data_IF_167960574476
#
_entry.id   IF_167960574476
#
_cell.length_a   1.000
_cell.length_b   1.000
_cell.length_c   1.000
_cell.angle_alpha   90.00
_cell.angle_beta   90.00
_cell.angle_gamma   90.00
#
_symmetry.space_group_name_H-M   'P 1'
#
loop_
_entity.id
_entity.type
_entity.pdbx_description
1 polymer ?
#
# COMPACT_ATOMS: atom_id res chain seq x y z
N UNK A 1 -3.64 3.54 23.84
CA UNK A 1 -3.14 4.11 23.19
C UNK A 1 -2.07 3.66 22.26
N UNK A 2 -2.46 3.57 20.85
CA UNK A 2 -1.72 3.25 20.29
C UNK A 2 -0.86 4.23 19.54
N UNK A 3 0.44 4.34 19.61
CA UNK A 3 1.02 5.59 18.68
C UNK A 3 1.48 4.75 17.79
N UNK A 4 2.02 3.85 17.63
CA UNK A 4 2.88 3.50 17.02
C UNK A 4 2.85 2.26 16.14
N UNK A 5 1.76 1.93 16.31
CA UNK A 5 1.93 0.65 15.91
C UNK A 5 0.88 0.00 14.97
N UNK A 6 -0.28 0.52 14.78
CA UNK A 6 -1.34 0.63 13.72
C UNK A 6 -1.47 1.16 12.71
N UNK A 7 -0.88 0.55 12.48
CA UNK A 7 -0.39 0.22 10.70
C UNK A 7 -0.95 -0.87 10.10
N UNK A 8 -1.35 -0.56 8.67
CA UNK A 8 -1.49 -2.32 8.11
C UNK A 8 -0.87 -2.03 6.72
N UNK A 9 -0.64 -2.94 6.16
CA UNK A 9 -0.36 -3.13 4.47
C UNK A 9 -1.70 -3.42 3.83
N UNK A 10 -2.21 -1.84 3.19
CA UNK A 10 -3.08 -2.01 2.40
C UNK A 10 -2.94 -2.39 0.51
N UNK A 11 -1.70 -3.09 0.62
CA UNK A 11 -1.74 -2.90 -0.76
C UNK A 11 -0.02 -3.72 -0.74
N UNK A 12 0.02 -4.84 -1.56
CA UNK A 12 1.76 -4.64 -1.43
C UNK A 12 1.96 -5.45 -3.09
N UNK A 13 3.40 -5.15 -3.77
CA UNK A 13 3.69 -5.26 -5.38
C UNK A 13 4.90 -5.42 -4.80
N UNK A 14 5.04 -6.25 -6.37
CA UNK A 14 6.54 -6.25 -6.71
C UNK A 14 7.52 -5.52 -7.40
N UNK A 15 7.32 -4.60 -7.29
CA UNK A 15 7.94 -3.40 -7.77
C UNK A 15 7.38 -1.95 -7.03
N UNK A 16 8.47 -0.85 -7.70
CA UNK A 16 8.08 0.63 -6.72
C UNK A 16 7.21 0.82 -7.84
N UNK A 17 7.50 0.75 -8.88
CA UNK A 17 6.57 1.42 -9.82
C UNK A 17 4.79 1.69 -9.60
N UNK A 18 4.86 -0.07 -9.24
CA UNK A 18 3.11 -0.47 -9.28
C UNK A 18 2.37 0.47 -7.36
N UNK A 19 3.76 0.87 -6.84
CA UNK A 19 3.37 1.02 -5.36
C UNK A 19 3.53 2.89 -5.55
N UNK A 20 4.12 3.21 -6.43
CA UNK A 20 4.16 4.57 -6.12
C UNK A 20 2.85 5.24 -6.71
N UNK A 21 2.38 4.53 -7.67
CA UNK A 21 0.83 4.36 -8.01
C UNK A 21 -0.17 4.49 -7.35
N UNK A 22 0.10 2.91 -6.77
CA UNK A 22 -1.01 3.24 -5.43
C UNK A 22 -0.53 4.37 -4.34
N UNK A 23 0.11 4.56 -4.16
CA UNK A 23 0.64 5.56 -3.16
C UNK A 23 -0.11 7.00 -3.61
N UNK A 24 -0.27 7.41 -4.62
CA UNK A 24 -0.70 8.51 -5.80
C UNK A 24 -1.99 8.56 -5.38
N UNK A 25 -2.58 7.35 -5.46
CA UNK A 25 -4.18 6.75 -5.40
C UNK A 25 -4.59 7.38 -4.34
N UNK A 26 -3.65 6.97 -3.08
CA UNK A 26 -4.39 7.01 -1.89
C UNK A 26 -4.23 8.34 -1.27
N UNK A 27 -3.07 9.26 -2.02
CA UNK A 27 -2.65 10.76 -1.56
C UNK A 27 -4.13 11.38 -1.92
N UNK A 28 -4.30 10.92 -3.38
CA UNK A 28 -5.41 12.03 -3.82
C UNK A 28 -6.61 11.65 -3.08
N UNK A 29 -6.61 10.70 -2.68
CA UNK A 29 -8.00 10.43 -1.63
C UNK A 29 -8.13 10.54 0.09
N UNK A 30 -7.20 11.63 -0.37
CA UNK A 30 -6.96 11.98 1.67
C UNK A 30 -6.17 11.00 2.49
N UNK A 31 -5.71 9.91 1.99
CA UNK A 31 -5.60 8.68 2.94
C UNK A 31 -3.88 8.84 2.97
N UNK A 32 -3.44 9.07 4.38
CA UNK A 32 -2.01 9.04 4.52
C UNK A 32 -1.28 7.88 4.17
N UNK A 33 -0.26 7.39 3.74
CA UNK A 33 0.38 6.21 3.14
C UNK A 33 1.48 6.10 3.39
N UNK A 34 2.67 5.42 3.34
CA UNK A 34 3.96 4.65 3.77
C UNK A 34 4.27 3.46 2.63
N UNK A 35 5.34 4.01 2.16
CA UNK A 35 5.97 3.23 1.13
C UNK A 35 7.27 2.57 1.58
N UNK A 36 6.85 1.23 1.85
CA UNK A 36 7.91 0.46 2.37
C UNK A 36 8.58 -0.88 1.74
N UNK A 37 9.58 -0.86 1.51
CA UNK A 37 10.56 -1.46 0.61
C UNK A 37 11.08 -2.95 1.31
N UNK A 38 11.05 -4.19 1.20
CA UNK A 38 11.24 -4.65 1.88
C UNK A 38 12.10 -6.03 1.25
N UNK A 39 13.26 -5.86 1.04
CA UNK A 39 14.31 -6.61 -0.25
C UNK A 39 13.67 -7.93 0.33
N UNK A 40 13.69 -8.34 1.53
CA UNK A 40 13.42 -9.71 1.51
C UNK A 40 14.26 -10.72 1.43
N UNK A 41 14.36 -12.13 1.24
CA UNK A 41 15.27 -13.29 1.10
C UNK A 41 14.98 -14.16 0.04
N UNK A 42 16.03 -14.49 -0.31
CA UNK A 42 16.38 -15.54 -1.74
C UNK A 42 15.45 -14.43 -3.22
N UNK A 43 16.25 -12.56 -2.51
CA UNK A 43 16.14 -12.18 -4.16
C UNK A 43 14.44 -11.60 -3.95
N UNK A 44 13.41 -11.75 -3.11
CA UNK A 44 12.56 -11.72 -3.53
C UNK A 44 12.06 -10.16 -2.44
N UNK A 45 11.51 -9.64 -4.06
CA UNK A 45 11.39 -7.93 -3.69
C UNK A 45 9.80 -7.41 -3.67
N UNK A 46 9.61 -7.06 -2.00
CA UNK A 46 8.46 -6.82 -1.55
C UNK A 46 8.01 -4.56 -1.55
N UNK A 47 7.15 -4.67 -1.86
CA UNK A 47 7.21 -3.07 -1.59
C UNK A 47 5.58 -3.26 -0.99
N UNK A 48 5.66 -2.60 0.22
CA UNK A 48 4.30 -2.23 0.25
C UNK A 48 3.69 -1.07 0.89
N UNK A 49 2.46 -1.01 0.40
CA UNK A 49 2.09 0.47 0.70
C UNK A 49 0.79 0.37 1.92
N UNK A 50 1.16 1.20 3.41
CA UNK A 50 1.00 0.73 4.77
C UNK A 50 0.17 2.25 4.88
N UNK A 51 -1.22 1.60 5.28
CA UNK A 51 -1.90 3.26 5.74
C UNK A 51 -1.85 2.65 7.48
N UNK A 52 -2.80 3.76 8.17
CA UNK A 52 -3.03 4.20 9.27
C UNK A 52 -4.22 2.71 9.39
N UNK A 53 -4.30 1.66 10.16
CA UNK A 53 -5.31 0.95 10.13
C UNK A 53 -6.83 1.22 9.81
N UNK A 54 -6.74 2.48 10.55
CA UNK A 54 -8.14 2.94 10.65
C UNK A 54 -8.72 3.55 9.20
N UNK A 55 -7.88 3.50 8.34
CA UNK A 55 -7.68 3.64 7.06
C UNK A 55 -8.05 2.99 6.25
N UNK A 56 -7.44 1.75 6.93
CA UNK A 56 -7.27 0.55 6.14
C UNK A 56 -8.16 -0.04 4.75
N UNK A 57 -9.68 0.19 5.44
CA UNK A 57 -10.90 -0.34 4.77
C UNK A 57 -11.35 0.99 3.53
N UNK A 58 -10.68 2.40 3.87
CA UNK A 58 -11.05 3.39 2.90
C UNK A 58 -9.77 3.00 1.64
N UNK A 59 -8.62 2.71 2.19
CA UNK A 59 -7.51 2.68 1.39
C UNK A 59 -7.82 1.15 -0.13
N UNK A 60 -8.38 0.35 0.94
CA UNK A 60 -8.77 -0.80 -0.24
C UNK A 60 -9.52 -0.60 -1.26
N UNK A 61 -10.89 0.33 -0.42
CA UNK A 61 -11.90 1.02 -1.55
C UNK A 61 -11.05 1.63 -2.35
N UNK A 62 -10.36 2.49 -2.42
CA UNK A 62 -9.78 3.17 -3.66
C UNK A 62 -8.68 2.14 -4.54
N UNK A 63 -7.57 1.58 -3.92
CA UNK A 63 -6.89 0.73 -4.55
C UNK A 63 -8.11 -0.17 -5.27
N UNK A 64 -8.61 -0.84 -4.85
CA UNK A 64 -9.58 -2.13 -5.89
C UNK A 64 -9.43 -1.59 -7.01
N UNK A 65 -9.85 -0.18 -7.90
CA UNK A 65 -9.86 -0.74 -8.99
C UNK A 65 -8.70 -0.70 -9.97
N UNK A 66 -7.64 -0.09 -8.91
CA UNK A 66 -6.05 -0.18 -9.67
C UNK A 66 -5.98 -1.61 -9.55
N UNK A 67 -6.08 -2.49 -8.34
CA UNK A 67 -5.64 -3.50 -8.31
C UNK A 67 -6.50 -4.63 -9.01
N UNK A 68 -7.53 -4.34 -9.44
CA UNK A 68 -8.18 -5.46 -10.45
C UNK A 68 -8.09 -4.78 -11.98
N UNK A 69 -7.41 -3.69 -12.47
CA UNK A 69 -7.01 -3.50 -13.80
C UNK A 69 -5.69 -4.23 -14.04
N UNK A 70 -5.26 -4.52 -13.10
CA UNK A 70 -3.94 -5.05 -13.04
C UNK A 70 -3.52 -6.57 -13.82
N UNK A 71 -4.88 -7.18 -12.89
CA UNK A 71 -4.65 -8.75 -13.23
C UNK A 71 -4.99 -8.92 -14.81
N UNK A 72 -4.03 -9.93 -15.05
CA UNK A 72 -4.51 -10.14 -16.42
C UNK A 72 -5.22 -10.90 -16.94
#
# INVERSE_FOLDING_TARGET
MSMLGDQAAAAVFDNRADADEAWGILAEGDVPATVVTDPGMLGAYQVSVVVDRSDLDQAQRLLAPFIQGKKP
#
